data_IF_463028859690
#
_entry.id   IF_463028859690
#
_cell.length_a   1.000
_cell.length_b   1.000
_cell.length_c   1.000
_cell.angle_alpha   90.00
_cell.angle_beta   90.00
_cell.angle_gamma   90.00
#
_symmetry.space_group_name_H-M   'P 1'
#
loop_
_entity.id
_entity.type
_entity.pdbx_description
1 polymer ?
#
# COMPACT_ATOMS: atom_id res chain seq x y z
N UNK A 1 -7.70 -8.16 -23.01
CA UNK A 1 -7.78 -6.84 -22.35
C UNK A 1 -6.43 -5.96 -23.17
N UNK A 2 -7.17 -5.01 -23.95
CA UNK A 2 -5.88 -4.16 -24.94
C UNK A 2 -5.07 -3.78 -23.77
N UNK A 3 -3.70 -3.59 -24.39
CA UNK A 3 -2.81 -3.05 -23.67
C UNK A 3 -2.73 -1.24 -23.45
N UNK A 4 -3.12 -0.98 -21.70
CA UNK A 4 -2.94 0.64 -21.90
C UNK A 4 -1.65 0.83 -22.47
N UNK A 5 -1.64 1.99 -23.57
CA UNK A 5 -0.80 2.70 -24.33
C UNK A 5 -0.24 3.45 -22.92
N UNK A 6 0.69 3.50 -21.78
CA UNK A 6 0.72 4.10 -21.04
C UNK A 6 2.38 4.40 -20.90
N UNK A 7 3.21 5.37 -20.30
CA UNK A 7 4.40 5.21 -19.98
C UNK A 7 4.34 4.20 -18.53
N UNK A 8 5.84 3.80 -18.38
CA UNK A 8 5.58 2.75 -17.19
C UNK A 8 5.63 3.28 -15.89
N UNK A 9 5.88 4.52 -15.50
CA UNK A 9 5.61 5.47 -14.64
C UNK A 9 4.21 5.55 -14.13
N UNK A 10 3.69 6.22 -15.27
CA UNK A 10 2.15 6.42 -15.42
C UNK A 10 1.21 4.89 -14.94
N UNK A 11 1.81 4.01 -15.33
CA UNK A 11 1.21 2.60 -15.28
C UNK A 11 1.27 2.68 -13.75
N UNK A 12 2.61 2.69 -13.30
CA UNK A 12 2.52 2.43 -11.67
C UNK A 12 1.52 3.11 -11.05
N UNK A 13 1.86 4.41 -11.54
CA UNK A 13 1.12 5.60 -10.08
C UNK A 13 -0.26 5.08 -10.51
N UNK A 14 -0.63 4.50 -11.73
CA UNK A 14 -2.01 4.20 -11.91
C UNK A 14 -3.03 2.89 -10.88
N UNK A 15 -2.03 2.32 -11.10
CA UNK A 15 -2.23 1.13 -10.31
C UNK A 15 -1.50 0.94 -8.72
N UNK A 16 -0.52 2.11 -8.38
CA UNK A 16 -0.68 2.22 -6.70
C UNK A 16 -2.06 3.17 -6.34
N UNK A 17 -2.35 3.80 -6.70
CA UNK A 17 -3.87 5.00 -6.51
C UNK A 17 -5.15 3.49 -6.62
N UNK A 18 -5.13 2.64 -7.37
CA UNK A 18 -6.17 1.47 -7.16
C UNK A 18 -5.89 0.95 -6.70
N UNK A 19 -4.89 0.25 -5.58
CA UNK A 19 -5.12 -0.03 -4.41
C UNK A 19 -5.15 0.29 -3.11
N UNK A 20 -4.75 1.75 -3.26
CA UNK A 20 -5.32 2.29 -2.11
C UNK A 20 -7.03 2.55 -2.30
N UNK A 21 -7.75 3.11 -3.34
CA UNK A 21 -8.92 3.22 -3.55
C UNK A 21 -9.73 2.23 -3.11
N UNK A 22 -9.21 0.89 -3.49
CA UNK A 22 -9.57 -0.47 -3.37
C UNK A 22 -9.47 -0.49 -1.52
N UNK A 23 -8.83 -0.51 -1.04
CA UNK A 23 -8.65 -0.14 0.61
C UNK A 23 -9.32 0.31 0.96
N UNK A 24 -9.34 1.77 0.60
CA UNK A 24 -10.51 2.59 0.85
C UNK A 24 -11.95 2.12 1.06
N UNK A 25 -12.07 1.62 -0.05
CA UNK A 25 -13.80 1.28 -0.50
C UNK A 25 -13.89 -0.48 0.44
N UNK A 26 -13.32 -1.00 0.72
CA UNK A 26 -13.06 -2.15 1.52
C UNK A 26 -13.43 -1.88 3.22
N UNK A 27 -12.23 -0.81 3.92
CA UNK A 27 -12.54 -0.36 5.07
C UNK A 27 -13.95 0.40 5.33
N UNK A 28 -14.38 0.84 4.34
CA UNK A 28 -15.73 1.68 4.32
C UNK A 28 -16.77 0.89 4.57
N UNK A 29 -17.41 -0.32 4.09
CA UNK A 29 -17.41 -1.50 4.24
C UNK A 29 -17.61 -2.22 5.69
N UNK A 30 -16.80 -2.85 5.75
CA UNK A 30 -15.96 -3.51 6.68
C UNK A 30 -14.10 -3.30 7.46
N UNK A 31 -13.51 -3.46 8.91
CA UNK A 31 -12.67 -2.98 8.90
C UNK A 31 -11.91 -3.81 8.35
N UNK A 32 -10.53 -3.24 7.53
CA UNK A 32 -9.32 -4.13 7.35
C UNK A 32 -8.74 -4.33 8.39
N UNK A 33 -8.30 -5.86 8.58
CA UNK A 33 -6.49 -5.93 8.79
C UNK A 33 -5.09 -6.32 8.05
N UNK A 34 -4.23 -5.73 7.95
CA UNK A 34 -3.49 -5.48 6.56
C UNK A 34 -2.04 -5.84 7.72
N UNK A 35 -1.03 -6.80 7.09
CA UNK A 35 0.28 -7.63 8.07
C UNK A 35 0.96 -7.15 6.93
N UNK A 36 1.86 -6.33 7.01
CA UNK A 36 3.13 -6.48 6.33
C UNK A 36 4.24 -7.30 7.45
N UNK A 37 5.27 -8.15 6.75
CA UNK A 37 5.97 -8.98 7.40
C UNK A 37 7.59 -8.04 6.74
N UNK A 38 8.52 -8.48 7.79
CA UNK A 38 9.56 -8.51 7.17
C UNK A 38 9.85 -7.11 6.15
N UNK A 39 9.53 -5.87 6.50
CA UNK A 39 9.34 -4.96 5.44
C UNK A 39 11.09 -4.52 5.28
N UNK A 40 11.86 -4.62 5.83
CA UNK A 40 13.70 -4.73 5.13
C UNK A 40 13.80 -5.46 4.05
N UNK A 41 13.36 -6.34 3.67
CA UNK A 41 13.22 -7.28 2.13
C UNK A 41 11.96 -6.27 0.97
N UNK A 42 11.10 -6.04 1.33
CA UNK A 42 9.99 -5.33 0.37
C UNK A 42 10.86 -4.32 -0.49
N UNK A 43 10.59 -4.80 -1.91
CA UNK A 43 11.22 -3.76 -3.30
C UNK A 43 10.68 -2.37 -2.99
N UNK A 44 11.21 -1.67 -3.85
CA UNK A 44 11.02 -0.10 -3.34
C UNK A 44 9.76 0.13 -3.82
N UNK A 45 8.82 -0.66 -4.99
CA UNK A 45 7.51 -0.06 -5.00
C UNK A 45 6.25 -0.48 -4.62
N UNK A 46 6.78 -1.83 -3.64
CA UNK A 46 6.42 -1.93 -2.10
C UNK A 46 6.33 -0.88 -1.06
N UNK A 47 7.23 -0.72 -0.96
CA UNK A 47 7.81 0.28 0.39
C UNK A 47 6.91 1.60 -0.55
N UNK A 48 7.10 2.24 -1.43
CA UNK A 48 5.96 3.73 -2.03
C UNK A 48 4.62 3.39 -1.75
N UNK A 49 4.57 2.22 -1.59
CA UNK A 49 2.73 1.57 -1.58
C UNK A 49 2.59 1.36 0.42
N UNK A 50 3.35 1.10 1.05
CA UNK A 50 3.20 1.35 2.13
C UNK A 50 2.83 2.65 2.66
N UNK A 51 4.06 3.09 1.86
CA UNK A 51 4.07 4.75 2.75
C UNK A 51 2.68 5.76 2.01
N UNK A 52 2.02 5.16 1.08
CA UNK A 52 1.17 5.82 0.76
C UNK A 52 -0.38 5.05 1.57
N UNK A 53 -0.35 4.14 2.28
CA UNK A 53 -1.05 3.57 3.05
C UNK A 53 -0.73 4.12 4.07
N UNK A 54 -0.08 4.44 4.61
CA UNK A 54 0.49 5.14 6.36
C UNK A 54 -0.37 6.82 6.24
N UNK A 55 -0.50 7.26 4.79
CA UNK A 55 -1.00 8.23 4.77
C UNK A 55 -2.63 8.67 5.06
N UNK A 56 -3.28 7.09 4.26
CA UNK A 56 -3.87 7.25 3.65
C UNK A 56 -5.17 6.38 5.30
N UNK A 57 -4.78 5.52 5.50
CA UNK A 57 -5.53 4.40 6.67
C UNK A 57 -5.61 5.82 7.82
N UNK A 58 -5.06 7.26 8.05
CA UNK A 58 -5.51 7.51 9.01
C UNK A 58 -6.93 8.49 8.70
N UNK A 59 -7.85 8.04 9.80
CA UNK A 59 -9.64 7.93 9.36
C UNK A 59 -10.11 6.78 8.70
N UNK A 60 -9.27 5.26 8.54
CA UNK A 60 -10.07 4.53 7.68
C UNK A 60 -10.15 3.49 9.23
N UNK A 61 -11.44 1.71 8.99
CA UNK A 61 -11.38 1.47 9.75
C UNK A 61 -10.08 -0.07 9.78
N UNK A 62 -9.10 0.62 9.73
CA UNK A 62 -7.39 -0.36 8.77
C UNK A 62 -7.13 -0.19 10.66
N UNK A 63 -6.28 -1.63 10.63
CA UNK A 63 -5.57 -2.00 11.41
C UNK A 63 -4.42 -2.62 10.58
N UNK A 64 -2.93 -1.48 10.52
CA UNK A 64 -1.96 -1.96 9.78
C UNK A 64 -1.13 -2.61 10.66
N UNK A 65 -0.28 -3.87 10.51
CA UNK A 65 0.46 -4.50 11.43
C UNK A 65 1.71 -4.76 10.63
N UNK A 66 3.03 -4.37 10.78
CA UNK A 66 4.35 -4.13 10.45
C UNK A 66 5.33 -4.55 11.07
N UNK A 67 5.87 -5.82 10.45
CA UNK A 67 7.48 -6.55 11.30
C UNK A 67 8.55 -6.33 10.57
N UNK A 68 9.52 -5.59 11.19
CA UNK A 68 10.95 -5.11 10.73
C UNK A 68 11.91 -6.16 11.65
N UNK A 69 12.95 -6.25 11.05
CA UNK A 69 14.42 -6.09 12.04
C UNK A 69 14.60 -5.05 12.88
N UNK A 70 14.98 -4.84 13.95
CA UNK A 70 15.17 -3.52 15.30
C UNK A 70 15.92 -2.94 14.49
N UNK A 71 16.95 -3.43 13.55
CA UNK A 71 18.03 -2.02 12.84
C UNK A 71 17.51 -1.26 11.60
N UNK A 72 15.97 -1.75 11.32
CA UNK A 72 15.15 -1.17 9.76
C UNK A 72 14.55 0.11 10.63
N UNK A 73 14.62 1.24 9.74
CA UNK A 73 13.45 2.36 10.23
C UNK A 73 12.56 2.47 9.46
N UNK A 74 11.31 1.59 10.30
CA UNK A 74 9.73 2.14 10.03
C UNK A 74 9.13 3.19 9.31
N UNK A 75 8.98 3.07 8.06
CA UNK A 75 8.11 4.92 7.63
C UNK A 75 6.81 4.77 8.18
#
# INVERSE_FOLDING_TARGET
>A
YPSLDLAPQEQKDRTLRALIDQLEAHSAQQPVFIVFEDVHWIDPTTTELLDLMVDVIQGLRVLLLITFRPDFECP
#
